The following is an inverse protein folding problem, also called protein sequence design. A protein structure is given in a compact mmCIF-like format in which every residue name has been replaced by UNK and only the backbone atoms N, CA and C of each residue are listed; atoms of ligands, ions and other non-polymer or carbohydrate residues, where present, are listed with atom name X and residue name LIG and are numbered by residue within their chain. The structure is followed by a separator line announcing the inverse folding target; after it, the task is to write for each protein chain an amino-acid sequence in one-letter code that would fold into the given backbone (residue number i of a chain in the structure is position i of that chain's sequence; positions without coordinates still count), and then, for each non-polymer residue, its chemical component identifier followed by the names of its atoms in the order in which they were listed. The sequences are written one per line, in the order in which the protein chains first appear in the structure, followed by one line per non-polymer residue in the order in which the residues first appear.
data_IF_008098995495
#
_entry.id   IF_008098995495
#
_cell.length_a   1.000
_cell.length_b   1.000
_cell.length_c   1.000
_cell.angle_alpha   90.00
_cell.angle_beta   90.00
_cell.angle_gamma   90.00
#
_symmetry.space_group_name_H-M   'P 1'
#
loop_
_entity.id
_entity.type
_entity.pdbx_description
1 polymer ?
#
# COMPACT_ATOMS: atom_id res chain seq x y z
N UNK A 1 -20.98 18.00 -1.27
CA UNK A 1 -19.33 18.07 -1.73
C UNK A 1 -18.98 17.02 -0.63
N UNK A 2 -19.13 17.27 0.38
CA UNK A 2 -17.66 16.63 0.83
C UNK A 2 -18.66 15.22 1.73
N UNK A 3 -19.65 15.55 2.17
CA UNK A 3 -20.18 14.46 3.48
C UNK A 3 -20.57 12.91 2.47
N UNK A 4 -20.93 13.41 0.83
CA UNK A 4 -21.37 12.70 -0.14
C UNK A 4 -20.26 11.78 -0.13
N UNK A 5 -18.90 12.24 -0.03
CA UNK A 5 -18.06 11.37 -0.68
C UNK A 5 -17.21 10.26 0.60
N UNK A 6 -17.37 10.66 1.74
CA UNK A 6 -17.08 9.85 2.96
C UNK A 6 -18.52 9.31 3.25
N UNK A 7 -19.57 9.57 3.04
CA UNK A 7 -21.01 8.69 2.79
C UNK A 7 -20.82 7.56 1.72
N UNK A 8 -20.40 7.56 0.21
CA UNK A 8 -20.42 6.78 -0.73
C UNK A 8 -18.90 5.79 -0.16
N UNK A 9 -18.15 6.42 0.35
CA UNK A 9 -16.94 5.58 1.15
C UNK A 9 -17.76 4.71 2.12
N UNK A 10 -18.12 5.10 3.14
CA UNK A 10 -18.57 3.88 3.81
C UNK A 10 -19.32 3.27 3.62
N UNK A 11 -20.40 3.47 2.88
CA UNK A 11 -21.47 2.10 1.93
C UNK A 11 -20.34 1.38 1.37
N UNK A 12 -19.55 1.79 0.25
CA UNK A 12 -18.86 1.37 -0.34
C UNK A 12 -18.13 -0.20 0.57
N UNK A 13 -17.32 0.50 1.59
CA UNK A 13 -16.91 -0.09 2.85
C UNK A 13 -17.31 -1.60 3.60
N UNK A 14 -18.91 -1.02 3.89
CA UNK A 14 -19.73 -1.75 4.25
C UNK A 14 -20.41 -2.77 3.62
N UNK A 15 -20.31 -2.60 2.53
CA UNK A 15 -20.80 -4.14 1.79
C UNK A 15 -19.56 -4.89 1.90
N UNK A 16 -18.21 -4.62 1.38
CA UNK A 16 -17.24 -5.45 1.23
C UNK A 16 -17.46 -6.14 2.40
N UNK A 17 -17.36 -5.39 3.70
CA UNK A 17 -16.92 -6.19 5.24
C UNK A 17 -18.33 -6.81 5.71
N UNK A 18 -19.31 -6.85 5.10
CA UNK A 18 -20.97 -8.14 4.90
C UNK A 18 -20.12 -8.69 4.12
N UNK A 19 -19.52 -8.98 2.58
CA UNK A 19 -19.21 -10.02 1.89
C UNK A 19 -18.09 -10.77 2.66
N UNK A 20 -17.22 -10.04 3.20
CA UNK A 20 -16.37 -10.86 3.79
C UNK A 20 -16.63 -11.57 5.14
N UNK A 21 -17.46 -11.14 6.06
CA UNK A 21 -17.89 -11.60 7.45
C UNK A 21 -19.12 -13.22 6.85
N UNK A 22 -19.34 -12.80 5.05
CA UNK A 22 -20.65 -13.82 4.93
C UNK A 22 -19.64 -15.09 4.60
N UNK A 23 -18.57 -15.24 3.94
CA UNK A 23 -17.18 -15.61 4.00
C UNK A 23 -16.22 -16.31 4.84
N UNK A 24 -17.07 -15.89 6.44
CA UNK A 24 -15.99 -16.50 7.60
C UNK A 24 -14.62 -15.38 7.54
N UNK A 25 -14.06 -14.54 6.48
CA UNK A 25 -13.16 -13.83 6.73
C UNK A 25 -13.29 -12.65 7.68
N UNK A 26 -12.04 -12.46 8.51
CA UNK A 26 -11.63 -11.47 9.46
C UNK A 26 -10.46 -10.45 8.84
N UNK A 27 -10.99 -9.28 9.29
CA UNK A 27 -9.97 -8.29 8.60
C UNK A 27 -9.13 -7.31 9.78
N UNK A 28 -8.09 -7.04 10.20
CA UNK A 28 -7.26 -7.00 11.20
C UNK A 28 -7.50 -5.35 11.51
N UNK A 29 -8.73 -5.20 12.26
CA UNK A 29 -8.26 -3.65 13.22
C UNK A 29 -7.42 -2.82 12.94
N UNK A 30 -6.25 -2.94 13.20
CA UNK A 30 -4.66 -2.43 12.95
C UNK A 30 -4.06 -2.43 12.00
N UNK A 31 -4.38 -3.03 10.88
CA UNK A 31 -3.93 -2.73 9.09
C UNK A 31 -5.37 -2.24 8.39
N UNK A 32 -6.44 -1.84 9.28
CA UNK A 32 -7.67 -1.37 8.08
C UNK A 32 -7.57 0.17 8.58
N UNK A 33 -7.46 0.96 6.86
CA UNK A 33 -7.35 2.03 7.12
C UNK A 33 -8.65 2.80 6.28
N UNK A 34 -8.98 3.64 7.19
CA UNK A 34 -10.42 4.20 6.56
C UNK A 34 -10.10 5.71 6.13
N UNK A 35 -10.81 6.30 4.93
CA UNK A 35 -10.86 7.80 4.75
C UNK A 35 -9.62 8.05 4.92
N UNK A 36 -8.39 8.13 4.75
CA UNK A 36 -6.88 8.39 4.66
C UNK A 36 -6.71 9.07 3.14
N UNK A 37 -5.96 10.27 3.00
CA UNK A 37 -5.09 10.65 2.31
C UNK A 37 -4.03 10.00 0.95
N UNK A 38 -3.69 8.65 1.69
CA UNK A 38 -2.92 7.87 0.98
C UNK A 38 -3.16 6.57 1.96
N UNK A 39 -2.79 5.13 1.43
CA UNK A 39 -2.41 4.03 1.97
C UNK A 39 -1.63 3.16 1.37
N UNK A 40 -1.00 2.17 2.16
CA UNK A 40 0.07 1.67 1.63
C UNK A 40 -0.40 -0.05 1.59
N UNK A 41 -0.75 -0.48 0.26
CA UNK A 41 -0.97 -1.27 -0.47
C UNK A 41 -0.57 -1.76 -0.83
N UNK A 42 0.28 -3.43 -1.08
CA UNK A 42 1.20 -4.34 -1.75
C UNK A 42 2.50 -3.73 -1.63
N UNK A 43 3.31 -3.19 -0.77
CA UNK A 43 4.38 -2.25 -0.35
C UNK A 43 4.06 -0.68 -1.31
N UNK A 44 3.35 -0.95 -1.74
CA UNK A 44 3.18 0.83 -2.44
C UNK A 44 2.27 1.80 -1.85
N UNK A 45 2.83 3.12 -1.57
CA UNK A 45 2.14 4.04 -1.27
C UNK A 45 0.96 4.65 -2.02
N UNK A 46 -0.23 4.43 -2.04
CA UNK A 46 -1.01 4.63 -3.12
C UNK A 46 -1.67 6.12 -2.21
N UNK A 47 -1.48 7.14 -3.01
CA UNK A 47 -2.52 8.67 -2.77
C UNK A 47 -3.06 8.70 -3.83
N UNK A 48 -3.64 9.49 -3.65
CA UNK A 48 -4.92 10.33 -4.15
C UNK A 48 -4.40 10.52 -5.73
N UNK A 49 -3.40 11.08 -5.60
CA UNK A 49 -2.58 11.66 -7.05
C UNK A 49 -1.92 10.09 -7.77
N UNK A 50 -1.72 9.20 -7.13
CA UNK A 50 -1.25 8.25 -7.71
C UNK A 50 -0.81 7.34 -7.09
N UNK A 51 0.30 5.78 -7.52
CA UNK A 51 1.24 4.81 -6.59
C UNK A 51 2.55 5.70 -6.79
N UNK A 52 2.83 6.21 -5.35
CA UNK A 52 4.06 6.31 -5.20
C UNK A 52 5.13 5.38 -4.57
N UNK A 53 6.41 5.26 -4.84
CA UNK A 53 7.09 4.31 -3.92
C UNK A 53 7.45 4.48 -2.70
N UNK A 54 7.66 3.09 -1.66
CA UNK A 54 7.47 3.63 -0.55
C UNK A 54 8.46 4.27 0.27
N UNK A 55 8.80 5.01 1.02
CA UNK A 55 10.11 5.52 1.38
C UNK A 55 11.16 4.71 1.83
N UNK A 56 10.91 3.45 2.67
CA UNK A 56 11.98 2.35 2.76
C UNK A 56 11.86 1.95 1.55
N UNK A 57 11.70 1.86 0.34
CA UNK A 57 12.22 1.15 -1.17
C UNK A 57 13.47 2.05 -1.64
N UNK A 58 13.01 3.84 -1.85
CA UNK A 58 13.63 4.70 -1.87
C UNK A 58 15.19 4.73 -0.84
N UNK A 59 14.97 4.74 0.29
CA UNK A 59 16.25 4.69 1.26
C UNK A 59 16.83 3.43 0.54
N UNK A 60 16.62 2.34 0.65
CA UNK A 60 17.12 1.44 0.50
C UNK A 60 17.84 1.45 -1.04
N UNK A 61 17.15 1.72 -1.85
CA UNK A 61 18.20 2.16 -3.58
C UNK A 61 19.49 3.39 -2.95
N UNK A 62 19.53 4.74 -2.03
CA UNK A 62 20.08 5.33 -1.76
C UNK A 62 21.28 4.59 -0.90
N UNK A 63 20.56 3.71 0.28
CA UNK A 63 21.91 3.72 0.96
C UNK A 63 22.49 1.93 0.28
N UNK A 64 22.12 1.52 -1.38
CA UNK A 64 22.52 1.17 -1.55
C UNK A 64 24.16 0.56 -1.93
N UNK A 65 25.53 -0.43 -1.26
CA UNK A 65 26.61 -0.28 -1.55
C UNK A 65 27.20 -0.54 -2.91
N UNK A 66 28.31 0.01 -3.54
CA UNK A 66 29.24 -0.06 -4.87
C UNK A 66 28.70 -1.28 -4.95
N UNK A 67 28.56 -1.69 -6.16
CA UNK A 67 27.94 -3.67 -6.97
C UNK A 67 29.07 -3.88 -6.99
N UNK A 68 29.73 -4.78 -6.55
CA UNK A 68 31.19 -5.55 -6.20
C UNK A 68 31.38 -6.54 -7.39
N UNK A 69 30.22 -7.11 -7.58
CA UNK A 69 30.06 -8.39 -8.15
C UNK A 69 28.38 -8.89 -8.59
N UNK A 70 28.23 -9.63 -9.55
CA UNK A 70 26.68 -9.78 -10.48
C UNK A 70 25.75 -10.67 -9.37
N UNK A 71 26.35 -11.19 -8.24
CA UNK A 71 25.11 -11.11 -7.35
C UNK A 71 24.59 -9.94 -6.83
N UNK A 72 25.13 -8.40 -6.48
CA UNK A 72 25.14 -7.58 -6.07
C UNK A 72 24.15 -6.29 -6.87
N UNK A 73 24.91 -6.70 -8.30
CA UNK A 73 23.99 -6.16 -9.25
C UNK A 73 22.43 -6.81 -9.60
N UNK A 74 22.46 -8.39 -9.56
CA UNK A 74 21.09 -8.68 -9.61
C UNK A 74 20.18 -8.51 -8.46
N UNK A 75 21.29 -8.43 -7.23
CA UNK A 75 20.14 -8.01 -5.65
C UNK A 75 19.72 -6.57 -6.22
N UNK A 76 20.21 -5.58 -6.34
CA UNK A 76 19.73 -3.99 -6.75
C UNK A 76 18.74 -3.88 -8.07
N UNK A 77 19.30 -4.78 -8.79
CA UNK A 77 17.84 -4.96 -9.87
C UNK A 77 16.31 -5.53 -9.69
N UNK A 78 16.40 -6.35 -8.24
CA UNK A 78 15.71 -7.24 -8.01
C UNK A 78 15.33 -5.85 -7.12
N UNK A 79 15.58 -4.77 -6.46
CA UNK A 79 14.62 -3.98 -5.67
C UNK A 79 13.99 -3.02 -6.38
N UNK A 80 14.71 -2.40 -7.18
CA UNK A 80 14.44 -1.83 -8.66
C UNK A 80 12.97 -2.08 -8.97
N UNK A 81 13.05 -3.32 -9.23
CA UNK A 81 11.56 -3.97 -9.97
C UNK A 81 10.57 -3.88 -8.76
#
# INVERSE_FOLDING_TARGET
GICCFIWNHCVIINRILQHLQNVGATVSAKKFVLTAPDATIVGHKCTIEGRIPHENKVQKIQDWPECLNMTHVCGFLGVCG
#
